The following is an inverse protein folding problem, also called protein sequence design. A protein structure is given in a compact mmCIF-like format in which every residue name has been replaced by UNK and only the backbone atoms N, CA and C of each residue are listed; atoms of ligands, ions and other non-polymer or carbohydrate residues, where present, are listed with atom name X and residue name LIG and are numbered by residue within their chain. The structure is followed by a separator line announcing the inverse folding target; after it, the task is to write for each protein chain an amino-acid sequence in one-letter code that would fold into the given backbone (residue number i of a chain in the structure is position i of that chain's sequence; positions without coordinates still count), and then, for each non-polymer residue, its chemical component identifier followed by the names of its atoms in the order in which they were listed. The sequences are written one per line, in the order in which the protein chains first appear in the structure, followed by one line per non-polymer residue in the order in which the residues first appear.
data_IF_477555161231
#
_entry.id   IF_477555161231
#
_cell.length_a   1.000
_cell.length_b   1.000
_cell.length_c   1.000
_cell.angle_alpha   90.00
_cell.angle_beta   90.00
_cell.angle_gamma   90.00
#
_symmetry.space_group_name_H-M   'P 1'
#
loop_
_entity.id
_entity.type
_entity.pdbx_description
1 polymer ?
#
# COMPACT_ATOMS: atom_id res chain seq x y z
N UNK A 1 -3.52 23.55 1.94
CA UNK A 1 -3.70 22.41 1.49
C UNK A 1 -2.78 21.60 2.98
N UNK A 2 -3.11 22.69 4.24
CA UNK A 2 -2.48 21.72 5.62
C UNK A 2 -2.71 20.63 6.25
N UNK A 3 -3.79 19.80 5.76
CA UNK A 3 -4.23 18.78 6.04
C UNK A 3 -3.05 17.68 5.73
N UNK A 4 -2.17 17.80 4.54
CA UNK A 4 -1.46 16.89 3.51
C UNK A 4 -0.11 16.82 5.06
N UNK A 5 0.36 17.65 5.77
CA UNK A 5 0.69 17.68 7.03
C UNK A 5 0.21 16.65 8.33
N UNK A 6 -0.62 16.36 8.37
CA UNK A 6 -1.18 15.45 9.13
C UNK A 6 -1.65 14.31 9.41
N UNK A 7 -1.28 13.59 7.51
CA UNK A 7 -0.88 12.75 7.26
C UNK A 7 0.50 12.33 7.67
N UNK A 8 0.32 10.58 8.53
CA UNK A 8 1.56 9.78 8.78
C UNK A 8 1.58 8.59 8.60
N UNK A 9 2.81 8.18 8.32
CA UNK A 9 2.99 6.75 7.91
C UNK A 9 4.54 5.96 8.68
N UNK A 10 4.59 4.58 8.58
CA UNK A 10 5.55 4.14 8.81
C UNK A 10 6.35 2.96 7.75
N UNK A 11 6.79 3.47 7.11
CA UNK A 11 7.82 2.27 6.47
C UNK A 11 8.42 1.29 7.16
N UNK A 12 7.98 0.08 7.17
CA UNK A 12 8.42 -1.13 7.80
C UNK A 12 9.47 -2.18 6.11
N UNK A 13 10.32 -2.45 7.01
CA UNK A 13 10.73 -3.48 6.50
C UNK A 13 11.35 -4.75 7.36
N UNK A 14 10.42 -6.21 6.67
CA UNK A 14 10.37 -7.06 7.54
C UNK A 14 11.24 -8.23 7.20
N UNK A 15 12.31 -8.39 7.89
CA UNK A 15 12.95 -9.40 7.33
C UNK A 15 13.25 -10.55 7.71
N UNK A 16 13.13 -11.72 6.90
CA UNK A 16 12.91 -13.23 7.29
C UNK A 16 14.45 -14.29 7.11
N UNK A 17 14.55 -15.10 7.61
CA UNK A 17 15.39 -16.12 6.93
C UNK A 17 14.79 -17.42 6.73
N UNK A 18 15.08 -17.81 5.45
CA UNK A 18 14.29 -19.07 4.96
C UNK A 18 14.80 -20.40 5.89
N UNK A 19 14.40 -20.66 6.37
CA UNK A 19 14.40 -22.36 7.14
C UNK A 19 14.52 -24.11 6.21
N UNK A 20 13.50 -23.42 5.26
CA UNK A 20 13.16 -24.11 3.74
C UNK A 20 13.60 -23.54 2.96
N UNK A 21 13.57 -24.45 1.44
CA UNK A 21 13.70 -23.95 -0.14
C UNK A 21 12.23 -23.60 0.01
N UNK A 22 11.69 -21.76 -0.21
CA UNK A 22 11.01 -21.07 -0.94
C UNK A 22 10.70 -20.78 -2.20
N UNK A 23 9.65 -21.21 -2.72
CA UNK A 23 9.38 -21.38 -4.18
C UNK A 23 8.06 -19.90 -4.49
N UNK A 24 8.54 -18.90 -4.57
CA UNK A 24 7.16 -17.68 -4.71
C UNK A 24 7.00 -17.49 -6.66
N UNK A 25 5.87 -17.27 -6.85
CA UNK A 25 5.92 -16.33 -7.52
C UNK A 25 6.57 -15.20 -7.93
N UNK A 26 6.64 -14.81 -9.28
CA UNK A 26 7.50 -13.92 -10.09
C UNK A 26 6.73 -12.44 -9.26
N UNK A 27 5.66 -12.34 -8.95
CA UNK A 27 5.19 -11.10 -8.45
C UNK A 27 4.58 -11.70 -6.90
N UNK A 28 5.27 -11.78 -5.99
CA UNK A 28 5.37 -11.92 -4.50
C UNK A 28 3.85 -11.28 -4.04
N UNK A 29 3.32 -10.08 -4.63
CA UNK A 29 2.52 -9.50 -3.64
C UNK A 29 1.31 -10.37 -3.19
N UNK A 30 1.07 -11.00 -4.07
CA UNK A 30 -0.50 -11.47 -3.81
C UNK A 30 -0.01 -12.50 -2.76
N UNK A 31 0.73 -13.30 -3.09
CA UNK A 31 0.93 -14.61 -2.24
C UNK A 31 1.02 -13.45 -0.33
N UNK A 32 1.95 -13.11 -0.11
CA UNK A 32 1.88 -12.30 1.08
C UNK A 32 0.56 -11.68 1.67
N UNK A 33 0.04 -10.66 1.10
CA UNK A 33 -1.36 -10.23 1.44
C UNK A 33 -2.37 -11.05 1.42
N UNK A 34 -2.10 -12.25 0.84
CA UNK A 34 -3.07 -14.06 0.88
C UNK A 34 -3.04 -14.44 2.27
N UNK A 35 -1.51 -14.36 2.38
CA UNK A 35 -1.40 -15.20 3.08
C UNK A 35 -1.41 -14.58 4.43
N UNK A 36 -0.86 -13.25 4.67
CA UNK A 36 -1.43 -11.81 5.63
C UNK A 36 -2.96 -11.94 6.12
N UNK A 37 -3.64 -11.69 4.98
CA UNK A 37 -5.04 -12.04 5.78
C UNK A 37 -5.79 -13.11 6.67
N UNK A 38 -4.87 -14.30 5.54
CA UNK A 38 -5.31 -15.51 6.10
C UNK A 38 -5.18 -15.79 8.19
N UNK A 39 -3.91 -15.38 8.03
CA UNK A 39 -3.05 -15.58 9.01
C UNK A 39 -3.60 -14.38 10.47
N UNK A 40 -3.46 -13.57 9.70
CA UNK A 40 -4.36 -12.31 10.51
C UNK A 40 -5.43 -12.66 11.63
N UNK A 41 -6.86 -12.77 10.46
CA UNK A 41 -7.87 -13.46 10.72
C UNK A 41 -7.90 -14.70 11.79
N UNK A 42 -7.02 -15.75 11.55
CA UNK A 42 -6.75 -16.81 12.34
C UNK A 42 -6.06 -16.35 13.57
N UNK A 43 -5.29 -15.63 13.38
CA UNK A 43 -4.45 -15.40 14.98
C UNK A 43 -5.47 -14.45 16.13
N UNK A 44 -6.26 -13.54 15.17
CA UNK A 44 -6.73 -12.70 16.28
C UNK A 44 -8.42 -13.05 16.32
N UNK A 45 -9.08 -14.05 15.37
CA UNK A 45 -10.35 -14.11 15.69
C UNK A 45 -10.55 -14.68 17.04
N UNK A 46 -11.11 -14.13 17.99
CA UNK A 46 -12.19 -14.89 18.88
C UNK A 46 -13.42 -15.59 18.83
N UNK A 47 -14.18 -15.03 17.62
CA UNK A 47 -15.49 -15.71 17.12
C UNK A 47 -15.33 -16.52 15.83
N UNK A 48 -14.30 -17.59 16.11
CA UNK A 48 -14.11 -18.82 14.86
C UNK A 48 -14.90 -18.91 14.34
N UNK A 49 -16.24 -19.32 14.76
CA UNK A 49 -17.46 -20.07 14.18
C UNK A 49 -18.49 -18.21 12.59
N UNK A 50 -17.68 -17.66 13.15
CA UNK A 50 -18.40 -15.85 11.94
C UNK A 50 -17.44 -16.14 11.15
N UNK A 51 -18.49 -16.83 9.53
CA UNK A 51 -17.78 -16.57 8.35
C UNK A 51 -17.32 -14.75 7.90
N UNK A 52 -18.21 -14.59 7.92
CA UNK A 52 -18.28 -13.14 7.79
C UNK A 52 -18.18 -11.68 8.68
N UNK A 53 -16.97 -11.14 8.83
CA UNK A 53 -17.02 -10.23 9.82
C UNK A 53 -18.01 -9.34 9.96
N UNK A 54 -18.39 -8.92 8.35
CA UNK A 54 -19.45 -7.53 8.05
C UNK A 54 -20.97 -7.94 9.24
N UNK A 55 -21.28 -9.24 9.89
CA UNK A 55 -22.21 -9.72 10.72
C UNK A 55 -21.57 -9.90 11.97
N UNK A 56 -19.91 -9.52 12.43
CA UNK A 56 -19.73 -9.90 13.57
C UNK A 56 -20.10 -8.87 14.48
N UNK A 57 -20.27 -9.18 16.14
CA UNK A 57 -20.55 -8.45 17.12
C UNK A 57 -19.50 -7.64 17.29
N UNK A 58 -18.36 -7.95 17.18
CA UNK A 58 -16.96 -7.02 17.29
C UNK A 58 -16.43 -6.60 15.95
N UNK A 59 -17.18 -6.46 15.22
CA UNK A 59 -16.55 -5.46 13.74
C UNK A 59 -16.06 -4.54 14.27
N UNK A 60 -16.70 -3.79 15.25
CA UNK A 60 -16.46 -2.09 15.19
C UNK A 60 -14.92 -2.14 15.63
N UNK A 61 -14.94 -3.30 16.93
CA UNK A 61 -13.82 -2.61 17.80
C UNK A 61 -11.96 -4.23 17.49
N UNK A 62 -12.49 -4.74 16.50
CA UNK A 62 -12.00 -5.98 15.99
C UNK A 62 -10.75 -5.59 14.96
N UNK A 63 -9.27 -5.84 15.30
CA UNK A 63 -8.04 -5.43 14.85
C UNK A 63 -8.10 -6.14 13.41
N UNK A 64 -8.45 -7.14 12.85
CA UNK A 64 -8.76 -7.54 11.55
C UNK A 64 -9.81 -7.05 10.49
N UNK A 65 -10.78 -6.51 11.35
CA UNK A 65 -11.66 -5.64 10.77
C UNK A 65 -11.39 -4.33 10.07
N UNK A 66 -10.59 -3.60 10.97
CA UNK A 66 -9.97 -2.58 10.75
C UNK A 66 -9.29 -3.02 9.59
N UNK A 67 -8.05 -3.28 9.86
CA UNK A 67 -6.60 -3.36 9.22
C UNK A 67 -7.03 -4.26 7.94
N UNK A 68 -7.84 -5.28 7.46
CA UNK A 68 -7.96 -5.84 6.47
C UNK A 68 -9.59 -5.99 5.26
N UNK A 69 -10.38 -5.91 6.62
CA UNK A 69 -11.89 -5.60 5.91
C UNK A 69 -11.93 -4.53 5.47
N UNK A 70 -11.92 -3.26 6.48
CA UNK A 70 -11.68 -1.51 6.60
C UNK A 70 -12.88 -1.61 5.87
N UNK A 71 -13.98 -1.98 6.77
CA UNK A 71 -15.52 -1.34 6.82
C UNK A 71 -15.78 0.05 6.50
N UNK A 72 -16.86 0.41 5.66
CA UNK A 72 -16.93 2.18 5.89
C UNK A 72 -17.30 1.95 7.26
N UNK A 73 -16.92 3.31 8.07
CA UNK A 73 -17.66 3.80 9.09
C UNK A 73 -18.93 4.46 9.03
N UNK A 74 -20.21 3.74 9.46
CA UNK A 74 -21.82 3.98 9.42
C UNK A 74 -22.10 5.46 9.46
N UNK A 75 -21.29 6.52 10.31
CA UNK A 75 -21.33 7.84 10.19
C UNK A 75 -20.50 8.63 9.64
N UNK A 76 -19.63 7.86 8.59
CA UNK A 76 -19.00 8.70 7.36
C UNK A 76 -19.50 9.68 6.71
N UNK A 77 -18.98 10.78 6.10
CA UNK A 77 -20.11 11.38 5.47
C UNK A 77 -20.27 11.42 3.83
N UNK A 78 -18.42 11.23 3.79
CA UNK A 78 -17.77 11.13 2.51
C UNK A 78 -17.84 9.31 1.82
N UNK A 79 -17.55 9.18 0.76
CA UNK A 79 -17.81 7.14 0.16
C UNK A 79 -18.85 7.11 0.37
N UNK A 80 -20.04 7.64 0.58
CA UNK A 80 -21.71 6.86 1.38
C UNK A 80 -22.23 5.45 0.42
N UNK A 81 -21.90 5.72 -1.02
CA UNK A 81 -21.94 4.55 -2.05
C UNK A 81 -20.90 3.31 -1.91
N UNK A 82 -19.73 3.28 -1.04
CA UNK A 82 -19.25 2.42 -0.90
C UNK A 82 -18.93 1.82 0.30
N UNK A 83 -19.16 0.20 -0.02
CA UNK A 83 -18.61 -0.87 1.86
C UNK A 83 -17.31 -0.36 2.04
N UNK A 84 -16.56 -0.29 1.35
CA UNK A 84 -15.01 -0.08 1.83
C UNK A 84 -14.21 0.67 1.83
N UNK A 85 -13.23 1.25 2.71
CA UNK A 85 -12.61 2.46 2.46
C UNK A 85 -11.16 2.19 2.07
N UNK A 86 -10.40 2.54 1.76
CA UNK A 86 -8.95 2.38 1.43
C UNK A 86 -8.24 1.77 2.89
N UNK A 87 -7.79 0.43 2.86
CA UNK A 87 -6.88 -0.01 3.63
C UNK A 87 -5.43 0.69 3.93
N UNK A 88 -5.43 0.88 5.22
CA UNK A 88 -4.42 1.59 6.20
C UNK A 88 -3.01 1.19 5.77
N UNK A 89 -2.97 0.33 5.21
CA UNK A 89 -1.57 -0.30 4.61
C UNK A 89 -0.87 -0.44 3.10
N UNK A 90 0.08 -0.73 2.66
CA UNK A 90 0.79 -1.20 1.39
C UNK A 90 1.88 -2.70 1.82
N UNK A 91 1.13 -3.27 0.87
CA UNK A 91 1.96 -4.51 1.16
C UNK A 91 2.68 -4.68 0.02
N UNK A 92 4.19 -4.51 -0.47
CA UNK A 92 5.04 -4.28 -1.48
C UNK A 92 6.44 -5.55 -1.26
N UNK A 93 6.40 -7.12 -0.80
CA UNK A 93 7.72 -7.53 -1.18
C UNK A 93 8.27 -7.05 -2.24
N UNK A 94 9.88 -7.81 -2.19
CA UNK A 94 10.64 -7.46 -2.74
C UNK A 94 10.13 -7.53 -4.50
N UNK A 95 11.00 -6.49 -5.11
CA UNK A 95 10.34 -6.47 -6.66
C UNK A 95 11.59 -7.77 -7.18
N UNK A 96 12.54 -8.03 -6.79
CA UNK A 96 12.74 -8.91 -7.64
C UNK A 96 12.24 -10.58 -7.65
N UNK A 97 12.37 -10.56 -9.08
CA UNK A 97 11.49 -11.78 -10.15
C UNK A 97 12.32 -12.94 -9.86
N UNK A 98 13.11 -13.04 -8.84
CA UNK A 98 13.50 -14.52 -8.49
C UNK A 98 12.53 -14.64 -7.54
N UNK A 99 12.78 -16.05 -7.97
CA UNK A 99 11.01 -16.83 -7.05
C UNK A 99 11.85 -17.99 -6.13
N UNK A 100 13.01 -18.67 -6.59
CA UNK A 100 13.39 -19.29 -5.36
C UNK A 100 14.33 -19.03 -4.31
N UNK A 101 14.39 -18.96 -2.99
CA UNK A 101 15.02 -18.70 -1.93
C UNK A 101 14.93 -19.65 -1.38
N UNK A 102 16.80 -20.08 -1.04
CA UNK A 102 17.23 -21.48 -0.59
C UNK A 102 17.47 -21.22 1.01
N UNK A 103 17.21 -22.53 1.70
CA UNK A 103 17.40 -22.18 2.98
C UNK A 103 18.65 -21.61 3.30
N UNK A 104 18.74 -21.01 4.63
CA UNK A 104 19.60 -20.00 5.22
C UNK A 104 19.40 -18.38 4.40
N UNK A 105 18.79 -18.39 3.34
CA UNK A 105 18.77 -17.07 2.44
C UNK A 105 17.88 -15.89 3.03
N UNK A 106 18.57 -14.71 3.13
CA UNK A 106 17.38 -13.77 3.37
C UNK A 106 16.08 -13.52 2.74
N UNK A 107 14.75 -13.40 2.79
CA UNK A 107 14.01 -12.85 2.30
C UNK A 107 12.83 -11.70 3.07
N UNK A 108 13.29 -10.32 2.25
CA UNK A 108 12.90 -8.77 2.69
C UNK A 108 11.19 -8.83 2.21
N UNK A 109 10.36 -7.92 2.76
CA UNK A 109 9.47 -7.67 2.22
C UNK A 109 8.76 -6.35 3.03
N UNK A 110 8.76 -5.24 2.18
CA UNK A 110 8.35 -3.84 2.78
C UNK A 110 6.93 -4.08 2.64
N UNK A 111 6.66 -3.17 3.86
CA UNK A 111 5.21 -2.67 3.91
C UNK A 111 5.17 -1.21 4.37
N UNK A 112 4.24 -0.39 4.46
CA UNK A 112 3.73 1.06 4.74
C UNK A 112 2.48 0.70 6.24
N UNK A 113 2.60 1.63 7.22
CA UNK A 113 1.76 1.24 7.69
C UNK A 113 1.09 2.94 7.35
N UNK A 114 -0.33 3.13 7.79
CA UNK A 114 -0.92 4.57 7.61
C UNK A 114 -1.79 4.70 8.38
N UNK A 115 -1.23 6.30 8.89
CA UNK A 115 -2.19 6.64 10.52
C UNK A 115 -2.78 5.83 11.86
N UNK A 116 -3.82 5.68 11.94
CA UNK A 116 -3.90 4.79 13.05
C UNK A 116 -3.49 3.04 13.13
N UNK A 117 -3.54 2.51 11.60
CA UNK A 117 -2.81 1.65 11.19
C UNK A 117 -1.27 0.96 12.11
N UNK A 118 -0.77 1.94 12.32
CA UNK A 118 0.36 1.89 13.43
C UNK A 118 0.33 1.36 14.38
N UNK A 119 -0.39 1.53 15.35
CA UNK A 119 -1.17 1.52 16.55
C UNK A 119 -1.37 0.20 16.78
N UNK A 120 -1.62 -0.90 15.53
CA UNK A 120 -1.46 -1.94 15.44
C UNK A 120 -0.34 -2.82 15.13
N UNK A 121 0.86 -2.01 15.08
CA UNK A 121 2.34 -2.68 14.35
C UNK A 121 2.25 -3.63 15.35
N UNK A 122 2.18 -4.18 16.54
CA UNK A 122 2.61 -5.67 17.55
C UNK A 122 1.88 -6.31 16.77
N UNK A 123 0.55 -6.31 16.21
CA UNK A 123 -0.04 -7.11 15.70
C UNK A 123 0.18 -7.74 13.85
N UNK A 124 0.86 -6.86 13.01
CA UNK A 124 1.97 -6.97 11.94
C UNK A 124 2.52 -7.92 12.43
N UNK A 125 3.35 -7.53 13.88
CA UNK A 125 4.99 -8.31 13.91
C UNK A 125 4.37 -9.91 13.97
N UNK A 126 3.52 -9.90 14.84
CA UNK A 126 2.70 -11.32 15.29
C UNK A 126 2.40 -11.79 14.05
N UNK A 127 1.45 -11.54 13.34
CA UNK A 127 1.02 -12.00 12.12
C UNK A 127 1.93 -12.58 11.03
N UNK A 128 2.93 -11.86 10.51
CA UNK A 128 4.22 -11.65 9.97
C UNK A 128 5.05 -13.25 10.23
N UNK A 129 4.94 -12.78 11.61
CA UNK A 129 5.75 -14.22 11.98
C UNK A 129 5.09 -15.42 11.91
N UNK A 130 4.07 -15.49 12.20
CA UNK A 130 3.23 -16.69 12.00
C UNK A 130 2.81 -17.09 10.56
N UNK A 131 2.91 -16.37 10.05
CA UNK A 131 2.92 -15.80 8.05
C UNK A 131 4.44 -16.92 7.79
N UNK A 132 4.81 -16.78 8.11
CA UNK A 132 6.77 -16.88 7.94
C UNK A 132 6.84 -18.58 8.33
N UNK A 133 6.67 -19.10 9.79
CA UNK A 133 6.18 -20.34 10.63
C UNK A 133 4.73 -21.29 9.84
N UNK A 134 3.92 -20.42 9.26
CA UNK A 134 2.94 -21.49 8.72
C UNK A 134 3.47 -21.90 7.16
N UNK A 135 4.06 -21.22 6.52
CA UNK A 135 4.90 -21.35 5.18
C UNK A 135 4.51 -20.05 3.98
N UNK A 136 5.10 -19.99 3.25
CA UNK A 136 5.06 -18.94 2.25
C UNK A 136 5.16 -20.12 0.85
N UNK A 137 4.50 -19.14 -0.21
CA UNK A 137 4.77 -19.75 -1.91
C UNK A 137 3.69 -21.23 -2.02
N UNK A 138 3.88 -21.87 -2.73
CA UNK A 138 2.94 -22.83 -3.62
C UNK A 138 3.34 -24.68 -2.50
N UNK A 139 4.95 -24.78 -2.00
CA UNK A 139 5.19 -25.69 -0.82
C UNK A 139 5.20 -25.62 0.34
N UNK A 140 5.17 -24.10 0.61
CA UNK A 140 4.83 -23.83 2.04
C UNK A 140 5.91 -24.15 2.94
N UNK A 141 7.08 -23.46 2.20
CA UNK A 141 8.48 -23.24 2.78
C UNK A 141 8.25 -21.89 3.91
N UNK A 142 9.25 -22.70 5.43
CA UNK A 142 8.86 -22.21 6.22
C UNK A 142 10.36 -20.95 6.58
N UNK A 143 9.86 -20.04 6.91
CA UNK A 143 10.67 -18.75 7.40
C UNK A 143 10.70 -18.91 8.59
N UNK A 144 11.70 -17.67 9.12
CA UNK A 144 11.53 -17.10 10.62
C UNK A 144 11.68 -15.29 10.59
N UNK A 145 10.91 -14.89 11.13
CA UNK A 145 11.37 -13.34 11.12
C UNK A 145 11.97 -13.24 12.23
N UNK A 146 13.35 -12.54 11.80
CA UNK A 146 14.45 -12.56 12.28
C UNK A 146 14.87 -10.43 13.17
N UNK A 147 13.82 -9.70 12.26
CA UNK A 147 13.98 -8.56 12.99
C UNK A 147 12.53 -7.51 11.67
N UNK A 148 12.40 -6.44 12.27
CA UNK A 148 11.72 -5.40 11.47
C UNK A 148 12.67 -4.01 11.58
N UNK A 149 12.68 -3.34 10.85
CA UNK A 149 13.48 -2.31 10.81
C UNK A 149 12.26 -0.91 9.92
N UNK A 150 12.98 0.46 10.44
CA UNK A 150 12.19 1.42 9.74
C UNK A 150 13.13 2.41 9.33
N UNK A 151 13.28 2.75 8.10
CA UNK A 151 14.62 3.29 7.35
C UNK A 151 15.97 2.80 7.56
N UNK A 152 16.14 1.39 7.59
CA UNK A 152 17.26 0.97 8.05
C UNK A 152 17.68 0.61 9.84
N UNK A 153 16.67 1.51 10.77
CA UNK A 153 16.59 1.50 12.00
C UNK A 153 16.14 0.22 12.50
N UNK A 154 16.55 -0.54 13.18
CA UNK A 154 15.86 -1.77 14.16
C UNK A 154 15.12 -1.08 14.81
N UNK A 155 13.10 -1.63 15.22
CA UNK A 155 12.42 -1.44 15.65
C UNK A 155 12.08 -2.52 16.64
N UNK A 156 11.96 -3.63 15.84
CA UNK A 156 12.11 -5.13 16.69
C UNK A 156 12.90 -6.12 16.14
N UNK A 157 13.88 -6.77 17.22
CA UNK A 157 14.41 -7.65 16.96
C UNK A 157 13.80 -9.03 17.67
N UNK A 158 13.62 -10.41 16.98
CA UNK A 158 13.32 -11.43 17.27
C UNK A 158 13.39 -12.29 18.65
N UNK A 159 14.85 -12.28 19.22
CA UNK A 159 15.58 -12.69 20.13
C UNK A 159 15.36 -11.91 21.12
N UNK A 160 14.82 -10.48 21.23
CA UNK A 160 14.77 -9.53 22.83
C UNK A 160 13.08 -9.45 22.80
N UNK A 161 12.19 -9.66 21.59
CA UNK A 161 11.22 -9.86 21.50
C UNK A 161 10.29 -8.77 22.48
N UNK A 162 11.10 -7.42 21.75
CA UNK A 162 10.80 -6.19 22.09
C UNK A 162 10.68 -5.42 21.31
N UNK A 163 9.81 -4.53 21.36
CA UNK A 163 9.26 -3.76 20.14
C UNK A 163 9.81 -1.99 20.79
N UNK A 164 10.91 -1.09 20.11
CA UNK A 164 11.75 0.29 20.48
C UNK A 164 10.56 0.65 19.89
N UNK A 165 10.64 2.09 20.23
CA UNK A 165 10.19 3.10 20.09
C UNK A 165 10.31 3.49 19.14
N UNK A 166 8.60 4.01 18.04
CA UNK A 166 8.84 4.14 16.57
C UNK A 166 8.28 5.69 16.79
N UNK A 167 9.27 6.18 15.89
CA UNK A 167 8.47 7.61 15.48
C UNK A 167 7.69 7.32 13.74
N UNK A 168 6.33 7.67 13.32
CA UNK A 168 6.30 8.25 12.06
C UNK A 168 6.25 9.11 11.20
N UNK A 169 6.66 8.51 10.16
CA UNK A 169 7.07 9.80 9.13
C UNK A 169 5.87 10.28 9.10
N UNK A 170 6.05 11.74 8.11
CA UNK A 170 4.86 12.84 7.89
C UNK A 170 5.46 13.10 6.69
N UNK A 171 4.51 13.92 5.79
CA UNK A 171 5.12 14.87 4.73
C UNK A 171 6.51 16.07 5.07
N UNK A 172 6.41 16.55 6.39
CA UNK A 172 7.22 17.10 6.86
C UNK A 172 8.93 16.40 7.11
N UNK A 173 9.08 15.57 7.39
CA UNK A 173 9.67 14.34 7.58
C UNK A 173 10.64 13.86 5.90
N UNK A 174 9.59 14.01 4.65
CA UNK A 174 10.47 13.78 3.93
C UNK A 174 10.95 14.49 3.20
N UNK A 175 12.35 14.46 2.37
CA UNK A 175 13.39 15.31 1.57
C UNK A 175 12.39 16.17 0.49
N UNK A 176 12.73 17.30 0.33
CA UNK A 176 12.51 17.91 -0.98
C UNK A 176 10.61 18.22 -0.64
N UNK A 177 10.41 18.87 0.60
CA UNK A 177 8.55 19.00 0.07
C UNK A 177 8.03 19.75 -0.75
N UNK A 178 8.94 20.89 -1.23
CA UNK A 178 8.38 21.30 -2.31
C UNK A 178 9.66 21.43 -3.13
N UNK A 179 9.03 21.66 -4.49
CA UNK A 179 10.06 21.78 -6.32
C UNK A 179 9.12 22.55 -6.67
N UNK A 180 10.38 23.76 -7.38
CA UNK A 180 10.02 24.22 -8.45
C UNK A 180 10.50 23.59 -9.73
N UNK A 181 10.50 22.37 -9.89
CA UNK A 181 10.65 21.55 -11.10
C UNK A 181 9.21 22.01 -11.87
N UNK A 182 10.01 22.06 -13.26
CA UNK A 182 9.21 22.30 -14.73
C UNK A 182 9.17 21.06 -15.26
N UNK A 183 9.49 19.76 -14.95
CA UNK A 183 10.20 18.57 -15.75
C UNK A 183 10.21 17.72 -14.66
N UNK A 184 9.13 16.36 -14.79
CA UNK A 184 9.00 15.24 -13.54
C UNK A 184 9.03 14.12 -13.92
N UNK A 185 9.38 12.89 -13.87
CA UNK A 185 9.70 11.84 -14.22
C UNK A 185 9.13 11.19 -13.83
N UNK A 186 7.95 9.93 -13.45
CA UNK A 186 7.70 9.00 -12.54
C UNK A 186 8.40 7.39 -13.12
N UNK A 187 9.06 6.42 -12.52
CA UNK A 187 9.48 5.33 -12.93
C UNK A 187 8.35 4.32 -11.83
N UNK A 188 7.20 3.75 -12.51
CA UNK A 188 6.51 2.83 -11.98
C UNK A 188 6.97 1.03 -11.91
N UNK A 189 7.52 1.04 -10.48
CA UNK A 189 8.14 -0.25 -10.44
C UNK A 189 7.49 -1.46 -9.93
N UNK A 190 6.08 -1.38 -9.78
CA UNK A 190 5.02 -2.11 -9.83
C UNK A 190 3.47 -1.84 -11.09
N UNK A 191 2.83 -2.75 -11.24
CA UNK A 191 2.07 -2.59 -11.99
C UNK A 191 0.69 -1.67 -11.59
N UNK A 192 1.16 -0.18 -12.37
CA UNK A 192 -0.20 0.72 -12.32
C UNK A 192 -1.59 0.91 -12.81
N UNK A 193 -2.78 0.58 -12.28
CA UNK A 193 -4.21 0.24 -12.77
C UNK A 193 -4.82 1.21 -12.54
N UNK A 194 -4.78 2.38 -13.24
CA UNK A 194 -5.73 3.47 -13.49
C UNK A 194 -7.42 2.60 -13.86
N UNK A 195 -8.30 3.66 -13.85
CA UNK A 195 -9.62 4.24 -14.55
C UNK A 195 -10.08 4.90 -14.87
N UNK A 196 -10.16 5.23 -16.47
CA UNK A 196 -11.26 6.11 -17.06
C UNK A 196 -12.37 5.85 -17.83
N UNK A 197 -13.27 6.76 -16.92
CA UNK A 197 -14.70 6.44 -17.90
C UNK A 197 -14.79 4.74 -17.73
N UNK A 198 -15.04 4.70 -16.03
CA UNK A 198 -15.05 2.89 -15.90
C UNK A 198 -14.40 1.96 -16.89
N UNK A 199 -13.82 2.55 -17.88
CA UNK A 199 -12.67 1.84 -18.24
C UNK A 199 -10.93 1.90 -17.93
N UNK A 200 -10.56 0.96 -18.18
CA UNK A 200 -8.73 0.24 -17.62
C UNK A 200 -7.87 1.08 -19.04
N UNK A 201 -7.22 1.95 -18.23
CA UNK A 201 -6.06 3.11 -19.13
C UNK A 201 -5.05 1.68 -19.03
N UNK A 202 -4.55 1.84 -20.42
CA UNK A 202 -3.61 0.46 -21.20
C UNK A 202 -2.52 1.20 -21.78
N UNK A 203 -2.60 2.72 -21.94
CA UNK A 203 -1.85 3.12 -22.93
C UNK A 203 -2.23 4.62 -22.88
N UNK A 204 -2.10 6.15 -23.30
CA UNK A 204 -2.30 7.31 -23.12
C UNK A 204 -2.66 7.68 -21.91
N UNK A 205 -1.49 7.16 -20.99
CA UNK A 205 -1.73 7.95 -19.64
C UNK A 205 -1.51 9.34 -19.42
N UNK A 206 -2.21 9.63 -18.67
CA UNK A 206 -2.15 11.16 -18.55
C UNK A 206 -1.36 11.93 -16.95
N UNK A 207 -0.78 12.54 -16.98
CA UNK A 207 -0.83 13.14 -15.24
C UNK A 207 -1.64 13.42 -14.65
N UNK A 208 -3.03 13.95 -15.23
CA UNK A 208 -4.27 14.16 -14.51
C UNK A 208 -4.81 12.86 -14.06
N UNK A 209 -4.70 11.66 -14.72
CA UNK A 209 -5.19 10.28 -14.61
C UNK A 209 -4.79 9.65 -13.16
N UNK A 210 -3.16 10.10 -13.42
CA UNK A 210 -1.98 9.54 -11.94
C UNK A 210 -2.53 10.62 -10.36
N UNK A 211 -2.75 11.91 -11.38
CA UNK A 211 -2.96 12.89 -10.08
C UNK A 211 -4.40 12.85 -9.47
N UNK A 212 -5.30 12.61 -10.27
CA UNK A 212 -6.88 12.24 -9.44
C UNK A 212 -6.97 11.20 -8.31
N UNK A 213 -6.07 10.10 -9.08
CA UNK A 213 -6.13 8.78 -8.43
C UNK A 213 -5.32 9.23 -6.87
N UNK A 214 -4.37 9.78 -7.00
CA UNK A 214 -3.31 10.17 -5.65
C UNK A 214 -4.02 11.09 -5.04
N UNK A 215 -4.57 12.17 -5.33
CA UNK A 215 -5.55 13.01 -4.70
C UNK A 215 -6.60 12.64 -3.74
N UNK A 216 -7.33 11.66 -4.88
CA UNK A 216 -8.80 10.45 -4.04
C UNK A 216 -8.11 10.04 -2.96
N UNK A 217 -7.00 8.76 -3.24
CA UNK A 217 -6.69 8.09 -2.27
C UNK A 217 -5.96 8.85 -1.28
N UNK A 218 -4.98 10.23 -1.01
CA UNK A 218 -4.46 10.42 -0.17
C UNK A 218 -5.79 10.97 0.47
N UNK A 219 -6.17 11.84 0.45
CA UNK A 219 -7.78 12.60 0.95
C UNK A 219 -8.57 11.77 1.96
N UNK A 220 -8.48 10.29 1.00
CA UNK A 220 -9.31 8.61 1.87
C UNK A 220 -8.65 8.67 2.73
N UNK A 221 -7.17 8.63 3.08
CA UNK A 221 -6.27 7.96 3.77
C UNK A 221 -6.10 9.04 5.45
N UNK A 222 -6.05 10.16 4.83
CA UNK A 222 -6.20 11.02 5.87
C UNK A 222 -7.48 11.41 6.32
N UNK A 223 -8.82 11.21 5.88
CA UNK A 223 -10.00 11.49 6.87
C UNK A 223 -10.13 9.86 7.41
N UNK A 224 -9.96 8.99 6.73
CA UNK A 224 -10.52 7.73 7.43
C UNK A 224 -9.22 7.04 8.46
N UNK A 225 -7.59 7.44 8.36
CA UNK A 225 -6.56 6.59 8.99
C UNK A 225 -6.20 7.68 9.92
N UNK A 226 -6.19 9.26 9.31
CA UNK A 226 -5.11 10.24 9.96
C UNK A 226 -5.49 11.66 10.77
N UNK A 227 -7.07 11.00 11.07
CA UNK A 227 -7.39 11.79 11.83
C UNK A 227 -7.74 13.42 11.39
N UNK A 228 -7.67 13.20 9.99
CA UNK A 228 -8.30 14.68 9.56
C UNK A 228 -9.88 14.96 8.96
N UNK A 229 -10.40 16.06 9.54
CA UNK A 229 -12.15 16.28 9.88
C UNK A 229 -12.13 16.52 8.31
N UNK A 230 -13.40 16.39 8.07
CA UNK A 230 -14.13 16.74 6.79
C UNK A 230 -13.92 18.50 5.86
N UNK A 231 -14.19 19.27 7.36
CA UNK A 231 -13.81 20.88 6.82
C UNK A 231 -12.45 21.16 7.12
N UNK A 232 -11.37 20.11 7.43
CA UNK A 232 -9.97 20.66 7.04
C UNK A 232 -9.32 20.00 5.30
N UNK A 233 -9.81 19.22 4.69
CA UNK A 233 -9.70 18.39 3.76
C UNK A 233 -9.53 19.75 2.40
N UNK A 234 -10.23 20.67 2.67
CA UNK A 234 -10.15 21.79 1.78
C UNK A 234 -10.42 21.37 0.24
N UNK A 235 -11.65 20.59 0.38
CA UNK A 235 -12.12 19.54 -0.99
C UNK A 235 -13.02 20.73 -2.09
N UNK A 236 -13.02 21.81 -1.59
CA UNK A 236 -13.17 23.36 -2.34
C UNK A 236 -12.17 23.02 -3.49
N UNK A 237 -11.05 22.93 -3.37
CA UNK A 237 -9.40 23.03 -3.83
C UNK A 237 -9.38 22.05 -5.06
N UNK A 238 -10.01 21.10 -4.49
CA UNK A 238 -9.83 19.73 -5.50
C UNK A 238 -9.93 19.83 -6.84
N UNK A 239 -11.08 20.42 -7.07
CA UNK A 239 -11.55 20.95 -8.25
C UNK A 239 -10.32 21.68 -8.99
N UNK A 240 -10.32 22.81 -8.36
CA UNK A 240 -8.86 23.30 -9.36
C UNK A 240 -7.74 22.89 -9.78
N UNK A 241 -7.48 22.08 -8.45
CA UNK A 241 -5.80 21.01 -8.52
C UNK A 241 -6.20 19.70 -9.49
N UNK A 242 -7.31 19.46 -10.19
CA UNK A 242 -8.00 18.25 -11.30
C UNK A 242 -7.57 19.26 -12.36
N UNK A 243 -8.49 20.57 -12.49
CA UNK A 243 -8.28 21.54 -13.84
C UNK A 243 -6.65 22.14 -13.96
N UNK A 244 -5.94 22.05 -13.15
CA UNK A 244 -4.56 22.90 -13.08
C UNK A 244 -3.51 21.35 -13.52
N UNK A 245 -4.10 20.10 -13.25
CA UNK A 245 -3.25 18.95 -13.33
C UNK A 245 -3.22 18.52 -14.93
N UNK A 246 -4.82 19.10 -15.86
CA UNK A 246 -4.58 18.62 -17.59
C UNK A 246 -3.54 19.67 -18.37
N UNK A 247 -3.06 20.96 -17.65
CA UNK A 247 -1.99 21.39 -18.38
C UNK A 247 -0.88 21.08 -18.06
N UNK A 248 -0.70 19.60 -17.29
CA UNK A 248 0.73 18.86 -17.47
C UNK A 248 0.92 17.90 -18.46
N UNK A 249 1.74 18.52 -19.28
CA UNK A 249 1.87 17.47 -20.65
C UNK A 249 3.11 16.42 -20.49
N UNK A 250 2.50 15.23 -21.17
CA UNK A 250 3.78 14.06 -21.43
C UNK A 250 4.53 14.60 -22.66
N UNK A 251 6.17 14.38 -22.24
CA UNK A 251 7.17 14.75 -22.97
C UNK A 251 7.59 13.35 -23.74
N UNK A 252 7.54 12.21 -22.56
CA UNK A 252 7.60 10.28 -22.87
C UNK A 252 6.93 9.74 -22.45
N UNK A 253 6.75 8.60 -22.76
CA UNK A 253 6.27 7.58 -22.50
C UNK A 253 6.60 6.41 -22.84
N UNK A 254 7.25 5.86 -21.86
CA UNK A 254 7.64 4.34 -21.95
C UNK A 254 7.42 3.30 -20.86
N UNK A 255 6.02 3.53 -20.76
CA UNK A 255 5.32 2.56 -20.18
C UNK A 255 5.09 1.47 -20.77
N UNK A 256 4.80 0.10 -20.14
CA UNK A 256 4.52 -1.31 -21.13
C UNK A 256 3.47 -1.51 -20.37
N UNK A 257 2.13 -2.26 -21.03
CA UNK A 257 1.18 -3.02 -20.20
C UNK A 257 1.66 -4.37 -19.46
N UNK A 258 2.07 -4.70 -18.57
CA UNK A 258 2.51 -6.03 -18.45
C UNK A 258 1.30 -7.14 -17.74
N UNK A 259 1.04 -7.94 -18.53
CA UNK A 259 0.39 -9.07 -18.21
C UNK A 259 0.23 -10.12 -16.94
N UNK A 260 -0.10 -9.55 -15.54
CA UNK A 260 -0.06 -10.81 -14.52
C UNK A 260 -1.05 -10.58 -14.06
N UNK A 261 -1.50 -12.10 -13.42
CA UNK A 261 -2.55 -12.97 -12.80
C UNK A 261 -2.02 -13.42 -11.46
N UNK A 262 -3.32 -13.36 -10.53
CA UNK A 262 -2.79 -13.94 -9.57
C UNK A 262 -4.04 -14.84 -8.94
N UNK A 263 -3.59 -16.13 -8.14
CA UNK A 263 -4.80 -16.72 -7.55
C UNK A 263 -5.11 -15.71 -6.78
N UNK A 264 -7.03 -16.09 -6.34
CA UNK A 264 -7.68 -15.61 -5.22
C UNK A 264 -8.53 -16.86 -4.56
N UNK A 265 -7.81 -17.45 -3.56
CA UNK A 265 -8.86 -18.07 -2.61
C UNK A 265 -9.67 -17.90 -2.34
N UNK A 266 -10.49 -16.62 -2.08
CA UNK A 266 -11.64 -16.39 -1.84
C UNK A 266 -12.73 -16.31 -2.60
N UNK A 267 -12.23 -15.89 -4.25
CA UNK A 267 -12.84 -16.38 -5.10
C UNK A 267 -12.92 -17.71 -6.41
N UNK A 268 -12.23 -18.54 -5.45
CA UNK A 268 -11.40 -19.44 -6.34
C UNK A 268 -10.94 -19.31 -8.12
N UNK A 269 -10.39 -18.43 -8.07
CA UNK A 269 -10.46 -17.92 -9.57
C UNK A 269 -8.77 -17.21 -9.67
N UNK A 270 -8.47 -17.11 -10.95
CA UNK A 270 -7.53 -15.78 -11.63
C UNK A 270 -7.74 -14.88 -11.56
N UNK A 271 -7.14 -13.88 -11.24
CA UNK A 271 -7.69 -12.56 -11.00
C UNK A 271 -6.44 -11.83 -11.70
N UNK A 272 -6.83 -10.60 -12.82
CA UNK A 272 -5.66 -10.38 -13.53
C UNK A 272 -5.62 -8.92 -12.77
N UNK A 273 -3.99 -9.12 -12.11
CA UNK A 273 -3.47 -7.48 -11.63
C UNK A 273 -2.27 -7.01 -12.44
N UNK A 274 -2.47 -7.34 -13.96
CA UNK A 274 -1.18 -6.75 -14.74
C UNK A 274 -2.20 -5.06 -14.83
N UNK A 275 -0.87 -4.24 -15.32
CA UNK A 275 -0.88 -3.39 -15.27
C UNK A 275 -0.15 -1.91 -16.10
N UNK A 276 0.41 -0.56 -16.16
CA UNK A 276 1.14 -0.26 -16.56
C UNK A 276 2.45 0.30 -15.67
N UNK A 277 3.60 -0.44 -16.27
CA UNK A 277 5.12 -0.87 -15.50
C UNK A 277 5.73 0.40 -16.72
N UNK A 278 7.19 0.96 -15.86
CA UNK A 278 7.84 1.89 -16.83
C UNK A 278 7.71 3.46 -16.34
N UNK A 279 8.89 3.89 -17.34
CA UNK A 279 9.08 5.30 -17.00
C UNK A 279 7.55 6.14 -18.05
N UNK A 280 7.50 7.15 -17.25
CA UNK A 280 6.61 8.21 -17.58
C UNK A 280 7.34 9.67 -17.35
N UNK A 281 7.42 11.04 -18.04
CA UNK A 281 7.87 12.04 -18.38
C UNK A 281 6.98 12.76 -18.49
N UNK A 282 7.41 14.47 -17.49
CA UNK A 282 6.00 15.10 -18.28
C UNK A 282 6.65 16.54 -18.00
N UNK A 283 6.05 17.72 -18.61
CA UNK A 283 6.36 18.81 -18.14
C UNK A 283 5.36 19.92 -17.80
N UNK A 284 5.55 21.01 -17.02
CA UNK A 284 4.84 21.71 -16.80
C UNK A 284 4.79 22.70 -15.38
N UNK A 285 3.82 23.66 -14.67
CA UNK A 285 3.88 23.67 -13.03
C UNK A 285 3.42 22.16 -12.03
N UNK A 286 4.61 21.89 -11.70
CA UNK A 286 4.20 20.37 -10.86
C UNK A 286 4.20 21.16 -9.48
N UNK A 287 4.63 22.21 -9.28
CA UNK A 287 4.96 22.46 -7.64
C UNK A 287 3.80 22.52 -6.49
N UNK A 288 2.67 22.96 -7.55
CA UNK A 288 0.90 21.99 -6.63
C UNK A 288 1.01 20.97 -6.58
N UNK A 289 1.57 20.09 -7.55
CA UNK A 289 0.62 18.26 -7.43
C UNK A 289 2.45 17.73 -6.42
N UNK A 290 3.51 18.52 -6.42
CA UNK A 290 4.71 17.65 -5.37
C UNK A 290 4.48 16.98 -4.39
N UNK A 291 3.88 17.65 -3.42
CA UNK A 291 3.66 16.98 -1.88
C UNK A 291 2.91 15.58 -2.05
N UNK A 292 1.64 15.70 -3.33
CA UNK A 292 1.01 14.39 -3.15
C UNK A 292 1.88 13.33 -3.97
N UNK A 293 2.85 13.79 -4.89
CA UNK A 293 4.01 12.91 -5.91
C UNK A 293 4.77 12.41 -4.40
N UNK A 294 5.22 13.05 -3.57
CA UNK A 294 6.34 12.49 -2.76
C UNK A 294 5.89 11.78 -2.20
N UNK A 295 4.65 12.13 -1.42
CA UNK A 295 3.65 11.00 -0.18
C UNK A 295 3.25 9.63 -1.28
N UNK A 296 2.98 9.68 -2.76
CA UNK A 296 2.61 8.55 -3.37
C UNK A 296 3.59 7.40 -3.66
N UNK A 297 4.75 8.01 -3.40
CA UNK A 297 5.97 7.04 -3.63
C UNK A 297 6.03 5.85 -2.38
N UNK A 298 5.40 6.23 -1.32
CA UNK A 298 4.86 5.37 0.08
C UNK A 298 4.07 4.97 0.23
N UNK A 299 2.75 5.92 -0.22
CA UNK A 299 1.59 5.35 -0.50
C UNK A 299 0.78 4.48 -1.66
N UNK A 300 1.32 4.51 -2.43
CA UNK A 300 0.90 4.05 -4.12
C UNK A 300 0.07 4.26 -4.45
N UNK A 301 -0.17 4.25 -6.18
CA UNK A 301 -1.74 5.28 -6.86
C UNK A 301 -2.04 3.60 -7.02
N UNK A 302 -3.30 3.84 -7.99
CA UNK A 302 -4.57 3.49 -8.01
C UNK A 302 -5.10 2.22 -7.51
N UNK A 303 -5.32 0.92 -8.26
CA UNK A 303 -6.29 0.38 -7.82
C UNK A 303 -5.19 -1.24 -7.19
N UNK A 304 -5.30 -1.77 -5.90
CA UNK A 304 -4.93 -2.71 -5.34
C UNK A 304 -3.28 -2.31 -4.62
N UNK A 305 -3.42 -1.23 -3.94
CA UNK A 305 -2.16 -0.65 -3.70
C UNK A 305 -1.93 -2.06 -2.18
N UNK A 306 -2.95 -1.99 -1.60
CA UNK A 306 -2.48 -3.97 -0.26
C UNK A 306 -2.08 -4.95 -1.25
N UNK A 307 -1.74 -4.87 -2.61
CA UNK A 307 -0.93 -6.19 -2.44
C UNK A 307 0.07 -5.45 -3.26
N UNK A 308 0.83 -4.11 -3.50
CA UNK A 308 2.02 -3.82 -3.54
C UNK A 308 1.73 -3.75 -5.17
N UNK A 309 0.74 -2.77 -5.52
CA UNK A 309 0.20 -2.48 -6.60
C UNK A 309 0.79 -0.96 -6.89
N UNK A 310 1.19 -0.10 -8.11
CA UNK A 310 1.15 1.41 -7.91
C UNK A 310 2.25 2.30 -7.24
N UNK A 311 3.02 1.62 -6.73
CA UNK A 311 4.51 1.65 -6.94
C UNK A 311 5.18 2.62 -7.74
N UNK A 312 5.65 3.51 -7.88
CA UNK A 312 6.51 4.45 -8.52
C UNK A 312 7.91 5.26 -7.70
N UNK A 313 9.17 5.38 -8.24
CA UNK A 313 9.73 6.17 -8.00
C UNK A 313 9.82 7.47 -8.33
N UNK A 314 10.09 8.89 -7.70
CA UNK A 314 10.69 9.78 -8.49
C UNK A 314 12.04 9.83 -9.05
N UNK A 315 12.22 10.27 -10.37
CA UNK A 315 13.15 10.49 -11.13
C UNK A 315 13.92 11.63 -11.79
#
# INVERSE_FOLDING_TARGET
MEWLKKIYFLPLLFKFKAEEEVLLPAYKGATFRGGFGYTFKKSVCALKSVVDCKDCLLSSNCAYAYVFETPRPKDAQIMRKYEHVPHPFVLCPTLSRHRLVKAGECLEVEMVLIGKAIEYLPYFILVMNELGKAGLGKHKGKCTLQGVSVLGKEVFNYEEAKIKKVTPLSLQDLKEVKSDKIDLSLNFVTPLKLQRNSKIIRENLTFQDIFRSLLRRISLLAYFHCKVKEDELEVEKFSDLITKSQEIKVIEDKTIWVNLSRFSTRQKQKIPIGGLVGKISFTGDISSFWPFLVLGEYLHVGKNTSVGLGKYVLV
#
